data_IF_448479059497
#
_entry.id   IF_448479059497
#
_cell.length_a   1.000
_cell.length_b   1.000
_cell.length_c   1.000
_cell.angle_alpha   90.00
_cell.angle_beta   90.00
_cell.angle_gamma   90.00
#
_symmetry.space_group_name_H-M   'P 1'
#
loop_
_entity.id
_entity.type
_entity.pdbx_description
1 polymer ?
#
# COMPACT_ATOMS: atom_id res chain seq x y z
N UNK A 1 -29.79 46.72 -23.63
CA UNK A 1 -30.14 46.19 -22.64
C UNK A 1 -29.45 44.62 -22.22
N UNK A 2 -28.92 44.12 -21.41
CA UNK A 2 -27.83 43.26 -21.46
C UNK A 2 -28.36 41.54 -21.25
N UNK A 3 -27.90 40.68 -22.36
CA UNK A 3 -28.01 39.30 -22.39
C UNK A 3 -26.42 39.44 -21.76
N UNK A 4 -26.65 39.28 -20.28
CA UNK A 4 -25.23 38.37 -19.73
C UNK A 4 -25.31 36.80 -19.93
N UNK A 5 -24.15 36.25 -20.81
CA UNK A 5 -23.87 35.44 -20.58
C UNK A 5 -23.32 34.73 -19.75
N UNK A 6 -24.33 33.72 -18.81
CA UNK A 6 -23.55 32.99 -17.88
C UNK A 6 -23.24 31.84 -18.12
N UNK A 7 -21.56 31.93 -17.92
CA UNK A 7 -20.81 31.18 -18.54
C UNK A 7 -20.74 29.69 -17.30
N UNK A 8 -21.14 28.38 -17.07
CA UNK A 8 -20.90 27.87 -16.37
C UNK A 8 -19.48 27.62 -15.49
N UNK A 9 -19.53 27.85 -14.72
CA UNK A 9 -18.20 27.87 -13.78
C UNK A 9 -18.31 26.04 -13.88
N UNK A 10 -17.37 25.38 -14.81
CA UNK A 10 -16.57 24.21 -14.40
C UNK A 10 -16.17 24.40 -12.85
N UNK A 11 -16.48 22.99 -12.13
CA UNK A 11 -16.20 22.81 -10.82
C UNK A 11 -15.02 22.67 -10.55
N UNK A 12 -14.14 23.65 -9.70
CA UNK A 12 -12.57 23.03 -9.73
C UNK A 12 -12.45 21.35 -8.81
N UNK A 13 -12.31 21.15 -9.52
CA UNK A 13 -11.82 19.82 -8.74
C UNK A 13 -10.76 19.80 -7.94
N UNK A 14 -11.37 20.20 -6.61
CA UNK A 14 -10.43 20.36 -5.26
C UNK A 14 -9.78 18.94 -4.81
N UNK A 15 -8.51 19.36 -4.36
CA UNK A 15 -7.65 18.26 -3.83
C UNK A 15 -8.54 17.12 -3.23
N UNK A 16 -9.72 17.40 -2.37
CA UNK A 16 -10.61 16.10 -1.84
C UNK A 16 -11.46 16.03 -2.51
N UNK A 17 -11.67 15.84 -3.63
CA UNK A 17 -12.18 15.24 -4.47
C UNK A 17 -11.29 14.08 -5.13
N UNK A 18 -9.90 14.90 -6.01
CA UNK A 18 -8.81 13.90 -6.09
C UNK A 18 -8.64 12.99 -4.86
N UNK A 19 -8.63 13.19 -3.44
CA UNK A 19 -8.05 12.07 -2.60
C UNK A 19 -9.48 10.68 -2.17
N UNK A 20 -10.63 11.71 -2.48
CA UNK A 20 -11.56 11.07 -2.41
C UNK A 20 -11.69 10.17 -3.48
N UNK A 21 -11.72 10.04 -4.72
CA UNK A 21 -11.07 9.11 -5.75
C UNK A 21 -10.24 8.43 -5.69
N UNK A 22 -9.21 8.62 -4.99
CA UNK A 22 -8.38 7.35 -4.70
C UNK A 22 -8.61 6.72 -4.04
N UNK A 23 -9.50 6.68 -2.84
CA UNK A 23 -9.65 6.11 -1.84
C UNK A 23 -10.70 5.11 -2.25
N UNK A 24 -11.79 5.64 -3.05
CA UNK A 24 -12.46 4.58 -3.41
C UNK A 24 -11.77 3.48 -4.78
N UNK A 25 -10.87 4.07 -5.33
CA UNK A 25 -10.01 3.08 -6.12
C UNK A 25 -9.61 2.07 -5.65
N UNK A 26 -8.38 2.41 -4.50
CA UNK A 26 -7.82 1.51 -3.43
C UNK A 26 -8.80 0.56 -2.85
N UNK A 27 -9.76 0.81 -2.61
CA UNK A 27 -10.75 -0.16 -1.79
C UNK A 27 -11.02 -1.28 -2.75
N UNK A 28 -11.62 -0.92 -4.05
CA UNK A 28 -12.13 -1.65 -4.87
C UNK A 28 -10.88 -2.40 -5.46
N UNK A 29 -9.68 -1.89 -5.63
CA UNK A 29 -8.61 -2.94 -6.33
C UNK A 29 -8.31 -3.97 -5.32
N UNK A 30 -8.18 -3.56 -3.72
CA UNK A 30 -7.94 -4.43 -2.84
C UNK A 30 -9.01 -5.72 -2.48
N UNK A 31 -10.52 -5.10 -2.53
CA UNK A 31 -11.55 -5.78 -2.74
C UNK A 31 -11.40 -6.79 -3.93
N UNK A 32 -11.18 -6.32 -5.14
CA UNK A 32 -10.83 -7.57 -5.86
C UNK A 32 -9.92 -8.68 -5.97
N UNK A 33 -8.54 -7.90 -5.54
CA UNK A 33 -7.78 -8.39 -5.39
C UNK A 33 -7.71 -9.80 -4.36
N UNK A 34 -8.41 -9.37 -3.24
CA UNK A 34 -8.50 -10.27 -1.90
C UNK A 34 -10.04 -11.81 -2.73
N UNK A 35 -10.78 -11.25 -3.60
CA UNK A 35 -12.02 -11.92 -3.70
C UNK A 35 -11.43 -13.08 -4.75
N UNK A 36 -10.55 -12.85 -5.69
CA UNK A 36 -9.89 -13.72 -6.85
C UNK A 36 -8.61 -14.39 -6.30
N UNK A 37 -8.28 -14.11 -4.52
CA UNK A 37 -7.61 -15.40 -4.12
C UNK A 37 -8.08 -15.77 -2.86
N UNK A 38 -9.20 -15.99 -2.68
CA UNK A 38 -10.28 -16.71 -1.62
C UNK A 38 -10.76 -15.99 -0.49
N UNK A 39 -9.98 -15.16 -0.18
CA UNK A 39 -9.81 -14.43 1.20
C UNK A 39 -8.61 -14.94 2.19
N UNK A 40 -7.91 -15.86 1.62
CA UNK A 40 -6.50 -16.20 2.40
C UNK A 40 -5.42 -16.03 1.38
N UNK A 41 -4.47 -14.82 2.00
CA UNK A 41 -3.35 -14.05 2.00
C UNK A 41 -2.33 -14.38 2.74
N UNK A 42 -1.79 -15.38 2.52
CA UNK A 42 -0.13 -16.55 3.14
C UNK A 42 1.17 -15.36 2.35
N UNK A 43 2.11 -15.86 2.63
CA UNK A 43 3.24 -15.45 2.43
C UNK A 43 2.96 -16.15 0.88
N UNK A 44 2.75 -16.97 0.27
CA UNK A 44 3.00 -17.70 -0.84
C UNK A 44 2.38 -16.57 -2.24
N UNK A 45 1.26 -16.61 -1.73
CA UNK A 45 -0.05 -16.09 -2.58
C UNK A 45 0.67 -14.24 -2.31
N UNK A 46 0.78 -14.04 -1.59
CA UNK A 46 1.23 -12.49 -1.28
C UNK A 46 2.38 -12.30 -2.24
N UNK A 47 3.41 -13.25 -2.72
CA UNK A 47 4.63 -13.03 -3.04
C UNK A 47 4.38 -12.89 -5.05
N UNK A 48 3.14 -14.02 -4.88
CA UNK A 48 2.30 -14.00 -5.89
C UNK A 48 1.74 -12.78 -6.60
N UNK A 49 0.96 -11.95 -5.62
CA UNK A 49 0.59 -10.98 -5.47
C UNK A 49 1.43 -9.48 -6.16
N UNK A 50 2.46 -9.66 -5.52
CA UNK A 50 3.76 -8.69 -5.96
C UNK A 50 4.32 -8.26 -7.23
N UNK A 51 3.72 -10.04 -7.86
CA UNK A 51 3.98 -9.97 -9.84
C UNK A 51 2.49 -9.64 -10.27
N UNK A 52 1.70 -9.71 -9.73
CA UNK A 52 -0.12 -9.37 -10.41
C UNK A 52 0.26 -7.91 -10.54
N UNK A 53 0.21 -7.63 -11.75
CA UNK A 53 -0.03 -6.12 -12.12
C UNK A 53 -0.89 -5.35 -12.43
N UNK A 54 -1.85 -6.20 -12.23
CA UNK A 54 -3.59 -5.82 -11.58
C UNK A 54 -3.73 -5.13 -10.43
N UNK A 55 -2.96 -5.63 -9.40
CA UNK A 55 -2.94 -4.78 -8.24
C UNK A 55 -1.50 -4.25 -7.75
N UNK A 56 -0.41 -4.67 -8.20
CA UNK A 56 1.06 -3.76 -7.94
C UNK A 56 1.66 -3.55 -9.33
N UNK A 57 1.22 -1.83 -9.61
CA UNK A 57 1.44 -1.26 -10.26
C UNK A 57 3.38 -0.99 -11.66
N UNK A 58 4.03 -0.96 -10.43
CA UNK A 58 5.33 -1.32 -10.70
C UNK A 58 5.79 -2.36 -10.22
N UNK A 59 7.09 -2.98 -10.66
CA UNK A 59 7.74 -4.43 -9.95
C UNK A 59 8.04 -3.84 -8.53
N UNK A 60 8.06 -5.08 -7.94
CA UNK A 60 8.75 -5.50 -6.52
C UNK A 60 9.42 -6.00 -6.07
N UNK A 61 10.74 -6.33 -5.37
CA UNK A 61 11.39 -7.68 -4.78
C UNK A 61 10.89 -6.86 -3.67
N UNK A 62 11.10 -8.38 -2.44
CA UNK A 62 11.17 -8.24 -0.99
C UNK A 62 12.80 -9.03 -0.45
N UNK A 63 13.02 -8.14 0.54
CA UNK A 63 14.34 -8.53 1.05
C UNK A 63 14.57 -8.40 2.27
N UNK A 64 15.11 -9.26 2.91
CA UNK A 64 15.32 -9.87 4.57
C UNK A 64 16.54 -9.27 4.61
N UNK A 65 16.54 -7.59 5.31
CA UNK A 65 17.98 -6.64 5.17
C UNK A 65 17.45 -5.80 6.05
N UNK A 66 18.28 -5.65 7.29
CA UNK A 66 17.94 -4.38 8.03
C UNK A 66 19.15 -2.97 7.90
N UNK A 67 19.98 -3.85 6.80
CA UNK A 67 20.59 -1.87 7.00
C UNK A 67 20.53 -1.08 6.27
N UNK A 68 19.30 -1.02 5.14
CA UNK A 68 18.34 0.12 4.94
C UNK A 68 17.58 0.83 5.79
N UNK A 69 17.50 0.37 7.22
CA UNK A 69 16.02 0.27 8.03
C UNK A 69 16.61 1.27 8.94
N UNK A 70 16.18 2.37 9.49
CA UNK A 70 16.09 3.30 10.57
C UNK A 70 15.99 2.58 11.87
N UNK A 71 16.36 2.48 13.09
CA UNK A 71 15.68 2.11 14.62
C UNK A 71 14.19 2.10 14.83
N UNK A 72 13.43 1.13 15.22
CA UNK A 72 12.18 1.00 15.07
C UNK A 72 11.54 0.98 13.73
N UNK A 73 12.05 0.68 12.44
CA UNK A 73 11.64 0.44 11.15
C UNK A 73 11.33 -1.09 10.77
N UNK A 74 10.18 -1.43 10.83
CA UNK A 74 9.91 -3.07 10.25
C UNK A 74 10.42 -3.17 8.71
N UNK A 75 10.11 -1.89 7.70
CA UNK A 75 10.67 -2.49 6.83
C UNK A 75 10.74 -0.82 5.97
N UNK A 76 11.67 -1.00 5.30
CA UNK A 76 11.90 0.44 4.38
C UNK A 76 11.65 0.00 2.60
N UNK A 77 11.46 0.79 2.16
CA UNK A 77 10.95 0.96 0.48
C UNK A 77 11.60 1.98 -0.29
N UNK A 78 12.47 0.95 -1.12
CA UNK A 78 13.46 1.46 -1.53
C UNK A 78 13.48 1.95 -3.64
N UNK A 79 13.42 2.50 -4.38
CA UNK A 79 13.61 2.62 -5.45
C UNK A 79 14.98 2.25 -5.99
N UNK A 80 14.53 1.57 -7.32
CA UNK A 80 16.28 0.69 -8.17
C UNK A 80 16.44 1.65 -9.08
N UNK A 81 15.22 2.98 -9.26
CA UNK A 81 16.04 3.90 -10.13
C UNK A 81 15.17 4.90 -10.76
N UNK A 82 15.23 5.93 -11.02
CA UNK A 82 14.62 6.96 -11.66
C UNK A 82 13.10 7.06 -11.84
N UNK A 83 12.79 6.19 -12.73
CA UNK A 83 11.88 6.14 -13.25
C UNK A 83 10.81 4.86 -12.30
N UNK A 84 9.66 4.77 -11.80
CA UNK A 84 8.84 3.79 -11.21
C UNK A 84 8.89 2.36 -11.53
N UNK A 85 9.34 1.89 -13.47
CA UNK A 85 8.80 1.04 -13.83
C UNK A 85 10.51 0.43 -14.14
N UNK A 86 11.68 1.29 -13.08
CA UNK A 86 12.82 0.21 -12.73
C UNK A 86 12.93 -0.52 -11.54
N UNK A 87 11.33 -0.34 -10.97
CA UNK A 87 11.11 -0.94 -9.64
C UNK A 87 11.57 -0.60 -8.53
N UNK A 88 10.84 -1.31 -7.25
CA UNK A 88 11.44 -0.91 -5.97
C UNK A 88 11.82 -2.54 -5.07
N UNK A 89 12.46 -2.07 -3.83
CA UNK A 89 12.94 -3.05 -3.17
C UNK A 89 12.45 -2.65 -2.25
N UNK A 90 11.54 -3.75 -1.47
CA UNK A 90 11.57 -3.64 0.05
C UNK A 90 12.21 -4.63 0.96
N UNK A 91 12.83 -3.67 1.62
CA UNK A 91 13.41 -4.62 2.88
C UNK A 91 12.82 -4.26 3.80
N UNK A 92 12.72 -5.56 4.43
CA UNK A 92 11.86 -6.20 5.69
C UNK A 92 12.68 -6.22 6.55
N UNK A 93 12.89 -6.32 8.03
CA UNK A 93 13.84 -6.82 8.95
C UNK A 93 13.46 -8.23 8.89
N UNK A 94 15.20 -8.46 9.15
CA UNK A 94 15.31 -10.28 9.14
C UNK A 94 14.48 -10.29 10.54
N UNK A 95 14.30 -10.22 11.21
CA UNK A 95 13.44 -10.95 12.57
C UNK A 95 11.90 -11.63 12.21
N UNK A 96 11.64 -10.98 10.89
CA UNK A 96 10.39 -11.58 10.21
C UNK A 96 10.25 -12.73 8.98
N UNK A 97 11.94 -12.79 8.84
CA UNK A 97 12.09 -14.51 7.98
C UNK A 97 10.79 -15.28 8.07
N UNK A 98 10.79 -16.06 8.87
CA UNK A 98 9.80 -16.93 9.64
C UNK A 98 8.46 -16.68 9.73
N UNK A 99 8.19 -15.36 9.74
CA UNK A 99 6.73 -14.71 10.69
C UNK A 99 5.92 -14.90 9.38
N UNK A 100 5.74 -15.90 8.58
CA UNK A 100 4.51 -16.29 7.63
C UNK A 100 3.37 -15.16 7.83
N UNK A 101 2.73 -15.11 9.03
CA UNK A 101 1.49 -14.55 8.93
C UNK A 101 1.53 -13.28 8.94
N UNK A 102 2.43 -12.43 9.31
CA UNK A 102 3.64 -11.31 9.33
C UNK A 102 3.20 -10.97 7.90
N UNK A 103 3.87 -11.23 7.25
CA UNK A 103 4.71 -11.00 5.95
C UNK A 103 3.14 -10.33 4.98
N UNK A 104 2.10 -10.68 4.97
CA UNK A 104 0.98 -10.28 4.26
C UNK A 104 0.63 -8.93 4.45
N UNK A 105 0.84 -8.06 5.86
CA UNK A 105 0.27 -7.67 6.54
C UNK A 105 1.08 -6.53 6.20
N UNK A 106 2.60 -6.89 6.70
CA UNK A 106 4.01 -5.63 6.25
C UNK A 106 3.81 -5.77 5.41
N UNK A 107 3.93 -6.43 3.71
CA UNK A 107 4.04 -5.99 2.40
C UNK A 107 2.95 -5.05 1.76
N UNK A 108 1.70 -5.40 2.60
CA UNK A 108 0.62 -4.33 1.95
C UNK A 108 0.57 -3.21 2.38
N UNK A 109 1.37 -2.69 3.47
CA UNK A 109 1.05 -1.25 3.70
C UNK A 109 1.95 -0.46 2.85
N UNK A 110 2.99 -1.04 2.14
CA UNK A 110 4.09 -0.51 0.92
C UNK A 110 3.12 -0.32 -0.27
N UNK A 111 2.32 -1.39 -1.00
CA UNK A 111 2.06 -1.24 -2.88
C UNK A 111 1.38 -0.45 -2.23
N UNK A 112 0.21 0.61 -1.58
CA UNK A 112 0.07 1.89 -2.14
C UNK A 112 0.91 3.10 -3.10
N UNK A 113 1.93 2.87 -2.09
CA UNK A 113 3.49 3.64 -2.23
C UNK A 113 3.77 2.92 -3.66
N UNK A 114 4.06 1.57 -3.85
CA UNK A 114 4.46 1.71 -5.08
C UNK A 114 3.54 1.76 -6.37
N UNK A 115 2.48 1.93 -5.97
CA UNK A 115 1.45 1.84 -6.95
C UNK A 115 1.21 3.84 -7.51
N UNK A 116 0.94 4.39 -6.64
CA UNK A 116 0.72 5.88 -6.57
C UNK A 116 2.08 7.04 -6.06
N UNK A 117 2.93 6.22 -5.53
CA UNK A 117 4.02 7.34 -4.96
C UNK A 117 3.50 8.03 -4.00
N UNK A 118 3.97 9.19 -3.57
CA UNK A 118 3.53 10.59 -2.73
C UNK A 118 2.24 10.85 -2.18
N UNK A 119 1.68 10.55 -3.62
CA UNK A 119 0.15 10.87 -3.31
C UNK A 119 -0.65 9.67 -2.65
N UNK A 120 -0.41 8.19 -2.44
CA UNK A 120 -0.52 7.80 -1.39
C UNK A 120 0.09 7.84 -0.27
N UNK A 121 -1.01 8.43 1.03
CA UNK A 121 -0.54 8.87 2.55
C UNK A 121 -0.75 7.08 3.38
N UNK A 122 -0.50 7.40 4.38
CA UNK A 122 -0.26 6.30 5.53
C UNK A 122 -2.13 5.89 5.50
N UNK A 123 -2.60 6.89 5.35
CA UNK A 123 -4.36 6.39 5.91
C UNK A 123 -4.59 5.52 4.27
N UNK A 124 -4.28 6.00 3.05
CA UNK A 124 -3.94 4.92 1.89
C UNK A 124 -3.83 3.74 2.07
N UNK A 125 -2.68 3.79 2.80
CA UNK A 125 -1.84 2.58 3.22
C UNK A 125 -2.55 1.34 3.77
N UNK A 126 -3.07 2.17 4.99
CA UNK A 126 -3.40 1.37 5.89
C UNK A 126 -5.01 0.84 5.34
N UNK A 127 -5.46 1.70 4.96
CA UNK A 127 -7.11 1.28 3.50
C UNK A 127 -6.54 0.33 3.55
N UNK A 128 -5.61 0.10 1.80
CA UNK A 128 -5.29 -1.13 1.35
C UNK A 128 -5.42 -2.63 1.71
N UNK A 129 -4.00 -2.28 3.33
CA UNK A 129 -4.00 -3.24 3.64
C UNK A 129 -4.96 -3.64 4.39
N UNK A 130 -5.75 -3.38 4.97
CA UNK A 130 -7.08 -3.78 6.11
C UNK A 130 -7.84 -3.99 5.21
N UNK A 131 -8.50 -3.78 4.02
CA UNK A 131 -9.13 -4.63 2.89
C UNK A 131 -8.52 -5.97 2.34
N UNK A 132 -7.29 -5.53 1.81
CA UNK A 132 -6.88 -6.99 1.36
C UNK A 132 -6.86 -7.81 2.30
N UNK A 133 -6.44 -7.95 3.73
CA UNK A 133 -6.41 -8.84 4.62
C UNK A 133 -7.76 -8.43 5.53
N UNK A 134 -9.15 -8.40 4.98
CA UNK A 134 -10.13 -8.34 5.43
C UNK A 134 -10.02 -7.98 7.03
N UNK A 135 -9.44 -7.12 7.24
CA UNK A 135 -10.05 -6.32 8.19
C UNK A 135 -10.37 -5.36 8.45
N UNK A 136 -10.83 -4.65 9.32
CA UNK A 136 -10.99 -3.49 9.89
C UNK A 136 -9.58 -2.29 10.06
N UNK A 137 -9.17 -1.41 9.72
CA UNK A 137 -8.08 -0.28 9.37
C UNK A 137 -8.00 -0.60 10.69
N UNK A 138 -8.65 -0.16 12.17
CA UNK A 138 -8.15 0.02 13.35
C UNK A 138 -7.20 -1.54 13.70
N UNK A 139 -7.58 -2.29 13.40
CA UNK A 139 -7.43 -3.50 13.73
C UNK A 139 -5.90 -4.42 12.57
N UNK A 140 -6.00 -3.35 11.66
CA UNK A 140 -4.57 -3.72 11.12
C UNK A 140 -3.57 -2.91 11.29
N UNK A 141 -3.95 -1.52 11.93
CA UNK A 141 -2.76 -0.58 12.31
C UNK A 141 -2.67 -0.67 13.45
N UNK A 142 -2.71 -1.66 14.30
CA UNK A 142 -2.81 -2.38 15.61
C UNK A 142 -1.80 -3.27 15.27
N UNK A 143 -2.10 -4.09 14.72
CA UNK A 143 -1.34 -5.55 14.07
C UNK A 143 0.00 -4.85 13.41
N UNK A 144 0.16 -4.29 12.86
CA UNK A 144 1.20 -3.16 12.33
C UNK A 144 2.45 -2.45 13.52
N UNK A 145 1.58 -2.04 14.54
CA UNK A 145 2.50 -1.48 15.68
C UNK A 145 2.95 -2.46 16.49
N UNK A 146 2.25 -4.17 16.72
CA UNK A 146 2.47 -4.58 17.86
C UNK A 146 3.64 -5.15 16.67
N UNK A 147 3.61 -5.71 15.53
CA UNK A 147 5.10 -5.98 14.67
C UNK A 147 6.00 -5.17 15.28
N UNK A 148 6.23 -3.85 15.04
CA UNK A 148 7.08 -2.57 15.27
C UNK A 148 7.63 -2.88 16.43
N UNK A 149 6.95 -2.90 17.26
CA UNK A 149 7.30 -2.97 18.62
C UNK A 149 7.58 -4.09 19.19
N UNK A 150 7.90 -5.04 18.68
CA UNK A 150 8.48 -6.07 19.04
C UNK A 150 10.06 -6.17 17.84
N UNK A 151 10.08 -5.13 17.78
CA UNK A 151 11.66 -5.20 17.26
C UNK A 151 12.11 -4.41 18.32
N UNK A 152 11.36 -3.59 19.25
CA UNK A 152 12.89 -2.78 20.56
C UNK A 152 12.21 -3.48 21.64
N UNK A 153 12.19 -4.50 22.05
CA UNK A 153 12.20 -5.88 23.12
C UNK A 153 13.01 -5.96 23.12
#
# INVERSE_FOLDING_TARGET
MNHADTEPTLPTITAEFGQSSLREHIVMKATQARLLRGGLLDRAVMMQLLNDRTVVRYPIGVRFDAQPLCDGEFACLEALGVHPSDGFCLFIHPAFTDADELLPLLIAYYIPSVNYGEIASHSEAELFGATLLGFTVDEYYALLCRAADSLLA
#
